data_IF_014497821493
#
_entry.id   IF_014497821493
#
_cell.length_a   1.000
_cell.length_b   1.000
_cell.length_c   1.000
_cell.angle_alpha   90.00
_cell.angle_beta   90.00
_cell.angle_gamma   90.00
#
_symmetry.space_group_name_H-M   'P 1'
#
loop_
_entity.id
_entity.type
_entity.pdbx_description
1 polymer ?
#
# COMPACT_ATOMS: atom_id res chain seq x y z
N UNK A 1 -8.68 15.38 -3.36
CA UNK A 1 -10.01 15.90 -3.50
C UNK A 1 -10.42 15.68 -2.31
N UNK A 2 -11.30 16.62 -1.48
CA UNK A 2 -11.44 16.51 0.22
C UNK A 2 -12.60 15.59 0.39
N UNK A 3 -13.41 15.35 -0.23
CA UNK A 3 -14.40 15.08 0.16
C UNK A 3 -14.66 13.92 -0.55
N UNK A 4 -13.99 13.17 -1.13
CA UNK A 4 -14.26 11.85 -1.82
C UNK A 4 -13.57 10.14 -1.49
N UNK A 5 -14.40 9.34 -1.02
CA UNK A 5 -14.14 8.25 -0.54
C UNK A 5 -14.25 7.28 -1.17
N UNK A 6 -12.98 6.45 -2.32
CA UNK A 6 -13.06 5.48 -2.83
C UNK A 6 -12.67 4.29 -2.36
N UNK A 7 -13.22 3.11 -3.36
CA UNK A 7 -13.04 2.02 -2.77
C UNK A 7 -13.29 1.16 -4.06
N UNK A 8 -12.75 -0.59 -3.46
CA UNK A 8 -12.29 -1.54 -4.10
C UNK A 8 -13.27 -2.68 -3.65
N UNK A 9 -13.45 -3.59 -4.41
CA UNK A 9 -13.89 -5.11 -3.52
C UNK A 9 -12.60 -6.36 -4.07
N UNK A 10 -11.87 -6.87 -2.91
CA UNK A 10 -11.06 -7.69 -3.04
C UNK A 10 -11.44 -9.08 -2.20
N UNK A 11 -12.22 -10.04 -2.95
CA UNK A 11 -12.73 -11.48 -2.72
C UNK A 11 -12.31 -12.20 -2.35
N UNK A 12 -10.68 -12.43 -2.61
CA UNK A 12 -9.63 -13.07 -2.38
C UNK A 12 -8.17 -13.09 -3.00
N UNK A 13 -6.89 -13.88 -2.30
CA UNK A 13 -5.85 -13.40 -2.29
C UNK A 13 -5.29 -13.44 -3.78
N UNK A 14 -6.15 -13.65 -4.77
CA UNK A 14 -5.97 -13.29 -6.31
C UNK A 14 -6.14 -11.72 -7.07
N UNK A 15 -6.81 -11.26 -5.75
CA UNK A 15 -7.22 -10.31 -6.49
C UNK A 15 -6.57 -8.88 -5.62
N UNK A 16 -5.79 -9.34 -4.26
CA UNK A 16 -4.97 -8.72 -3.16
C UNK A 16 -4.66 -6.82 -4.02
N UNK A 17 -3.82 -7.26 -5.59
CA UNK A 17 -3.24 -5.98 -6.09
C UNK A 17 -4.12 -5.04 -6.20
N UNK A 18 -5.45 -5.61 -6.57
CA UNK A 18 -6.22 -3.96 -6.23
C UNK A 18 -6.15 -3.16 -5.32
N UNK A 19 -5.83 -3.27 -4.12
CA UNK A 19 -5.10 -2.28 -2.86
C UNK A 19 -4.08 -1.83 -3.62
N UNK A 20 -2.74 -2.19 -4.42
CA UNK A 20 -2.21 -1.48 -4.37
C UNK A 20 -2.40 0.32 -5.67
N UNK A 21 -3.44 -0.44 -6.55
CA UNK A 21 -3.98 0.54 -7.21
C UNK A 21 -4.93 1.84 -6.73
N UNK A 22 -6.00 1.10 -5.84
CA UNK A 22 -6.80 1.76 -4.69
C UNK A 22 -5.59 3.10 -4.38
N UNK A 23 -4.59 3.11 -3.76
CA UNK A 23 -3.63 3.75 -3.13
C UNK A 23 -3.00 4.87 -3.63
N UNK A 24 -3.17 4.53 -5.32
CA UNK A 24 -2.56 5.71 -6.41
C UNK A 24 -3.93 6.90 -6.65
N UNK A 25 -5.16 6.18 -6.26
CA UNK A 25 -6.65 7.33 -6.41
C UNK A 25 -6.30 8.76 -5.03
N UNK A 26 -6.42 9.84 -5.37
CA UNK A 26 -5.86 10.80 -4.34
C UNK A 26 -7.57 10.50 -4.13
N UNK A 27 -7.77 10.27 -2.87
CA UNK A 27 -8.94 10.17 -2.08
C UNK A 27 -9.04 10.90 -0.57
N UNK A 28 -9.93 11.26 -0.11
CA UNK A 28 -9.63 11.31 1.38
C UNK A 28 -9.61 10.13 2.29
N UNK A 29 -10.38 9.48 1.91
CA UNK A 29 -10.45 7.96 2.58
C UNK A 29 -10.61 7.19 1.37
N UNK A 30 -9.68 5.47 1.24
CA UNK A 30 -10.15 4.80 0.69
C UNK A 30 -10.31 3.36 1.45
N UNK A 31 -11.16 2.85 1.16
CA UNK A 31 -11.96 1.51 1.49
C UNK A 31 -11.36 0.64 0.93
N UNK A 32 -11.22 -0.93 1.34
CA UNK A 32 -11.47 -2.28 0.91
C UNK A 32 -12.91 -2.65 1.33
N UNK A 33 -13.56 -3.49 0.39
CA UNK A 33 -14.65 -4.15 0.75
C UNK A 33 -14.65 -5.78 0.80
N UNK A 34 -14.02 -6.44 1.46
CA UNK A 34 -13.65 -8.16 1.60
C UNK A 34 -14.57 -8.72 1.62
N UNK A 35 -15.85 -8.13 0.64
CA UNK A 35 -17.31 -8.60 0.40
C UNK A 35 -17.59 -9.69 -1.00
N UNK A 36 -17.88 -11.39 -1.21
CA UNK A 36 -17.91 -11.91 -0.29
C UNK A 36 -16.15 -11.81 -0.23
N UNK A 37 -15.96 -12.49 1.53
CA UNK A 37 -14.84 -12.91 1.78
C UNK A 37 -14.73 -14.46 1.36
N UNK A 38 -13.44 -14.74 0.45
CA UNK A 38 -13.80 -16.23 -0.45
C UNK A 38 -12.90 -16.30 0.36
N UNK A 39 -11.67 -16.46 1.03
CA UNK A 39 -10.59 -17.31 0.99
C UNK A 39 -9.34 -16.23 2.59
N UNK A 40 -8.33 -16.55 2.68
CA UNK A 40 -7.29 -15.84 3.47
C UNK A 40 -6.57 -14.63 2.56
N UNK A 41 -6.13 -13.70 2.82
CA UNK A 41 -5.38 -12.79 1.91
C UNK A 41 -4.32 -12.48 2.69
N UNK A 42 -3.56 -13.38 3.14
CA UNK A 42 -1.89 -13.25 3.09
C UNK A 42 -1.06 -11.98 1.80
N UNK A 43 -1.28 -11.88 1.21
CA UNK A 43 -0.64 -10.96 0.28
C UNK A 43 -1.35 -9.43 0.41
N UNK A 44 -2.35 -9.16 0.97
CA UNK A 44 -3.18 -8.26 1.15
C UNK A 44 -2.23 -6.52 2.23
N UNK A 45 -1.71 -6.07 1.18
CA UNK A 45 -0.97 -5.07 2.09
C UNK A 45 -2.70 -3.91 2.67
N UNK A 46 -2.37 -3.66 4.06
CA UNK A 46 -3.11 -2.39 3.87
C UNK A 46 -2.42 -1.00 4.69
N UNK A 47 -1.49 -1.06 3.85
CA UNK A 47 -0.68 0.52 4.18
C UNK A 47 -1.44 1.33 2.95
N UNK A 48 -1.85 2.38 3.55
CA UNK A 48 -2.44 3.55 3.05
C UNK A 48 -4.03 3.24 3.27
N UNK A 49 -4.11 2.19 3.22
CA UNK A 49 -5.93 2.05 3.45
C UNK A 49 -6.28 2.59 4.98
N UNK A 50 -7.90 3.76 5.26
CA UNK A 50 -8.44 3.50 5.54
C UNK A 50 -9.32 2.72 6.10
N UNK A 51 -9.90 2.06 5.93
CA UNK A 51 -11.00 1.48 6.25
C UNK A 51 -11.26 -0.03 5.52
N UNK A 52 -11.57 -1.16 6.10
CA UNK A 52 -12.03 -1.89 5.89
C UNK A 52 -13.05 -3.06 6.19
N UNK A 53 -13.82 -2.92 5.40
CA UNK A 53 -15.29 -3.96 5.70
C UNK A 53 -15.12 -5.12 4.99
N UNK A 54 -15.55 -6.07 6.19
CA UNK A 54 -15.29 -7.66 5.83
C UNK A 54 -16.82 -8.13 6.28
N UNK A 55 -17.03 -9.15 5.05
CA UNK A 55 -18.51 -9.91 5.31
C UNK A 55 -18.26 -11.47 5.06
N UNK A 56 -19.47 -11.74 4.58
CA UNK A 56 -19.69 -13.44 3.92
C UNK A 56 -20.69 -13.06 3.47
N UNK A 57 -20.60 -13.69 2.17
CA UNK A 57 -22.01 -13.96 1.35
C UNK A 57 -23.04 -14.35 1.26
N UNK A 58 -24.09 -13.65 0.88
CA UNK A 58 -25.52 -13.71 1.28
C UNK A 58 -26.43 -14.50 -0.38
N UNK A 59 -27.14 -15.16 0.03
CA UNK A 59 -27.99 -15.91 -0.88
C UNK A 59 -27.92 -17.59 -0.85
N UNK A 60 -29.29 -17.83 -1.79
CA UNK A 60 -29.56 -19.39 -1.51
C UNK A 60 -28.30 -19.99 -1.61
N UNK A 61 -27.46 -19.93 -2.49
CA UNK A 61 -26.05 -20.31 -2.41
C UNK A 61 -24.92 -19.77 -2.16
N UNK A 62 -25.04 -18.89 -1.04
CA UNK A 62 -24.35 -18.63 -0.19
C UNK A 62 -22.92 -19.38 0.29
N UNK A 63 -21.70 -19.12 -0.13
CA UNK A 63 -20.41 -19.70 0.19
C UNK A 63 -20.31 -19.62 1.93
N UNK A 64 -19.85 -20.43 2.87
CA UNK A 64 -19.33 -20.16 4.23
C UNK A 64 -18.37 -19.04 4.64
N UNK A 65 -18.28 -18.26 5.07
CA UNK A 65 -17.07 -17.71 5.47
C UNK A 65 -16.32 -18.04 6.65
N UNK A 66 -15.19 -18.06 6.58
CA UNK A 66 -14.23 -18.83 7.77
C UNK A 66 -14.18 -17.45 8.61
N UNK A 67 -14.43 -18.08 9.81
CA UNK A 67 -14.55 -16.67 10.81
C UNK A 67 -12.86 -16.31 11.54
N UNK A 68 -11.85 -17.57 11.28
CA UNK A 68 -10.71 -17.25 11.13
C UNK A 68 -9.72 -16.38 10.27
N UNK A 69 -10.14 -16.16 8.41
CA UNK A 69 -10.24 -15.23 8.06
C UNK A 69 -10.58 -14.03 8.53
N UNK A 70 -11.41 -13.46 8.94
CA UNK A 70 -12.01 -12.16 9.30
C UNK A 70 -11.73 -11.57 10.39
N UNK A 71 -11.01 -12.91 11.40
CA UNK A 71 -10.29 -12.62 12.64
C UNK A 71 -8.74 -11.81 12.40
N UNK A 72 -7.71 -12.47 11.26
CA UNK A 72 -6.66 -12.15 10.98
C UNK A 72 -6.81 -10.69 10.50
N UNK A 73 -7.40 -10.49 9.40
CA UNK A 73 -7.89 -9.39 9.04
C UNK A 73 -8.05 -8.23 9.84
N UNK A 74 -9.25 -8.62 10.77
CA UNK A 74 -9.32 -7.60 11.91
C UNK A 74 -8.19 -7.20 13.23
N UNK A 75 -7.31 -8.56 13.13
CA UNK A 75 -6.19 -7.88 13.52
C UNK A 75 -4.92 -7.51 13.41
N UNK A 76 -4.74 -7.72 11.94
CA UNK A 76 -3.94 -6.94 10.78
C UNK A 76 -4.05 -5.13 10.71
N UNK A 77 -5.94 -4.88 10.53
CA UNK A 77 -6.48 -3.83 10.51
C UNK A 77 -5.95 -3.09 11.80
N UNK A 78 -6.05 -3.16 12.94
CA UNK A 78 -5.99 -2.74 14.70
C UNK A 78 -4.68 -2.63 14.87
N UNK A 79 -3.42 -3.79 14.43
CA UNK A 79 -2.18 -3.74 14.50
C UNK A 79 -1.84 -2.57 13.27
N UNK A 80 -2.54 -2.00 12.25
CA UNK A 80 -1.85 -0.94 11.16
C UNK A 80 -2.56 0.20 11.48
N UNK A 81 -3.63 0.66 12.73
CA UNK A 81 -4.66 1.23 13.11
C UNK A 81 -5.24 1.90 11.83
N UNK A 82 -5.84 0.58 11.08
CA UNK A 82 -7.18 1.15 9.98
C UNK A 82 -8.79 0.28 10.46
N UNK A 83 -9.40 1.79 10.26
CA UNK A 83 -10.96 0.67 10.78
C UNK A 83 -11.42 -0.56 10.47
N UNK A 84 -11.87 -1.15 10.98
CA UNK A 84 -12.40 -2.13 11.02
C UNK A 84 -13.96 -2.53 11.16
N UNK A 85 -14.37 -2.49 9.62
CA UNK A 85 -15.86 -3.11 9.97
C UNK A 85 -16.65 -4.14 9.53
N UNK A 86 -17.03 -5.14 10.68
CA UNK A 86 -17.58 -6.36 10.18
C UNK A 86 -19.28 -6.33 9.92
N UNK A 87 -19.37 -6.68 8.41
CA UNK A 87 -20.89 -6.57 7.89
C UNK A 87 -21.44 -7.39 8.53
N UNK A 88 -21.39 -8.87 8.69
CA UNK A 88 -21.91 -10.03 8.95
C UNK A 88 -21.23 -11.66 8.51
N UNK A 89 -21.66 -12.60 8.86
CA UNK A 89 -20.98 -13.80 8.64
C UNK A 89 -21.57 -14.54 7.64
N UNK A 90 -22.17 -13.93 7.05
CA UNK A 90 -23.60 -14.21 5.66
C UNK A 90 -24.87 -15.74 6.02
N UNK A 91 -25.53 -15.58 4.75
CA UNK A 91 -26.20 -16.45 4.99
C UNK A 91 -27.54 -16.78 3.63
N UNK A 92 -28.38 -17.68 4.35
CA UNK A 92 -29.51 -17.67 2.86
C UNK A 92 -30.24 -16.10 2.81
N UNK A 93 -30.39 -15.41 3.48
CA UNK A 93 -30.81 -14.02 3.50
C UNK A 93 -29.87 -13.31 3.79
N UNK A 94 -29.66 -11.76 3.25
CA UNK A 94 -28.80 -10.76 4.46
C UNK A 94 -29.13 -10.51 5.99
N UNK A 95 -28.20 -10.54 6.20
CA UNK A 95 -27.83 -10.26 7.80
C UNK A 95 -28.28 -11.67 8.61
N UNK A 96 -28.68 -12.95 7.59
CA UNK A 96 -29.05 -13.74 8.60
C UNK A 96 -28.07 -14.62 9.68
N UNK A 97 -27.09 -14.58 9.19
CA UNK A 97 -25.70 -15.28 9.79
C UNK A 97 -25.68 -14.03 10.97
N UNK A 98 -26.12 -12.97 11.06
CA UNK A 98 -25.69 -11.95 12.21
C UNK A 98 -24.55 -11.11 11.52
N UNK A 99 -24.11 -10.36 12.56
CA UNK A 99 -23.39 -9.10 12.24
C UNK A 99 -22.00 -8.88 13.72
N UNK A 100 -21.96 -10.38 14.37
CA UNK A 100 -21.12 -10.80 15.70
C UNK A 100 -20.10 -11.17 15.47
N UNK A 101 -18.71 -10.78 15.31
CA UNK A 101 -17.85 -11.42 15.33
C UNK A 101 -16.78 -11.66 16.86
N UNK A 102 -17.00 -12.56 17.54
CA UNK A 102 -16.69 -12.68 19.05
C UNK A 102 -17.21 -12.38 19.76
N UNK A 103 -18.85 -12.64 19.40
CA UNK A 103 -19.63 -11.66 20.73
C UNK A 103 -19.63 -10.33 20.45
N UNK A 104 -19.29 -9.88 19.88
CA UNK A 104 -19.60 -8.22 19.59
C UNK A 104 -19.96 -7.91 18.02
N UNK A 105 -20.06 -6.54 18.10
CA UNK A 105 -19.77 -5.80 16.79
C UNK A 105 -18.96 -5.31 16.56
N UNK A 106 -18.09 -4.82 15.29
CA UNK A 106 -16.96 -4.11 14.59
C UNK A 106 -17.90 -3.22 14.16
N UNK A 107 -17.94 -2.27 14.49
CA UNK A 107 -18.84 -1.27 13.84
C UNK A 107 -17.67 0.40 13.76
N UNK A 108 -16.40 0.23 13.29
CA UNK A 108 -15.31 0.94 13.67
C UNK A 108 -15.70 2.13 11.99
N UNK A 109 -15.32 3.28 12.19
CA UNK A 109 -15.36 4.13 10.71
C UNK A 109 -13.99 4.88 10.81
N UNK A 110 -13.70 5.01 9.34
CA UNK A 110 -12.24 5.67 9.41
C UNK A 110 -12.59 7.39 10.06
N UNK A 111 -11.59 8.05 10.69
CA UNK A 111 -11.22 9.45 11.15
C UNK A 111 -11.08 10.11 9.82
N UNK A 112 -11.59 11.05 9.50
CA UNK A 112 -11.17 11.86 8.51
C UNK A 112 -9.60 12.38 8.30
N UNK A 113 -8.88 11.46 7.65
CA UNK A 113 -7.04 11.88 7.52
C UNK A 113 -7.79 13.32 6.60
N UNK A 114 -7.11 14.36 7.58
CA UNK A 114 -6.69 15.49 6.55
C UNK A 114 -6.13 15.16 5.51
N UNK A 115 -6.38 15.43 4.14
CA UNK A 115 -5.99 14.50 3.38
C UNK A 115 -4.48 15.02 3.06
N UNK A 116 -3.67 13.88 2.31
CA UNK A 116 -2.39 13.94 2.61
C UNK A 116 -2.54 15.21 0.93
N UNK A 117 -2.22 16.62 1.74
CA UNK A 117 -1.99 18.27 0.86
C UNK A 117 -1.09 17.46 0.24
N UNK A 118 -1.24 17.41 -0.89
CA UNK A 118 0.20 16.71 -1.42
C UNK A 118 1.52 17.42 -1.12
N UNK A 119 2.47 16.89 -1.05
CA UNK A 119 4.08 17.46 -0.22
C UNK A 119 4.46 18.88 -1.76
N UNK A 120 3.72 19.73 -1.22
CA UNK A 120 4.41 20.73 -2.44
C UNK A 120 5.89 20.53 -2.40
N UNK A 121 6.55 19.75 -3.49
CA UNK A 121 7.48 20.09 -4.08
C UNK A 121 7.81 22.00 -4.02
N UNK A 122 8.45 22.53 -3.01
CA UNK A 122 9.05 23.62 -3.44
C UNK A 122 10.23 23.35 -4.42
N UNK A 123 10.09 23.45 -5.53
CA UNK A 123 10.81 23.24 -6.67
C UNK A 123 10.91 25.11 -6.68
N UNK A 124 12.18 25.68 -5.44
CA UNK A 124 13.00 26.72 -5.86
C UNK A 124 13.53 26.87 -7.19
N UNK A 125 12.66 27.25 -8.18
CA UNK A 125 13.52 28.29 -9.62
C UNK A 125 14.10 29.10 -9.13
N UNK A 126 15.31 29.37 -9.81
CA UNK A 126 16.27 30.47 -9.44
C UNK A 126 15.35 31.09 -10.38
N UNK A 127 15.23 32.27 -10.27
CA UNK A 127 15.12 33.41 -11.35
C UNK A 127 16.21 33.93 -11.71
N UNK A 128 16.94 33.12 -12.95
CA UNK A 128 18.37 33.94 -13.63
C UNK A 128 17.78 35.34 -14.30
N UNK A 129 18.55 36.18 -13.71
CA UNK A 129 18.36 37.73 -13.99
C UNK A 129 19.41 38.17 -14.94
N UNK A 130 19.07 38.20 -16.26
CA UNK A 130 19.79 38.54 -17.11
C UNK A 130 21.01 39.90 -16.65
N UNK A 131 22.17 39.76 -17.03
CA UNK A 131 22.99 40.96 -17.70
C UNK A 131 24.73 40.51 -17.88
N UNK A 132 25.02 41.08 -19.34
CA UNK A 132 25.99 40.37 -19.95
C UNK A 132 27.19 41.19 -19.79
N UNK A 133 28.15 40.42 -20.46
CA UNK A 133 29.46 41.16 -20.31
C UNK A 133 30.14 40.38 -20.96
N UNK A 134 30.74 40.58 -22.36
CA UNK A 134 31.84 40.05 -23.10
C UNK A 134 33.31 40.33 -23.45
N UNK A 135 33.60 39.18 -24.06
CA UNK A 135 35.45 38.95 -24.00
C UNK A 135 36.50 38.92 -23.12
N UNK A 136 37.32 39.04 -22.97
CA UNK A 136 38.62 38.54 -23.07
C UNK A 136 39.32 36.91 -23.06
N UNK A 137 39.95 36.29 -24.13
CA UNK A 137 41.21 35.09 -23.49
C UNK A 137 42.37 35.81 -23.74
N UNK A 138 43.30 35.36 -23.03
CA UNK A 138 44.28 34.53 -23.73
C UNK A 138 44.98 33.52 -22.91
N UNK A 139 45.51 32.46 -24.22
CA UNK A 139 45.73 31.40 -23.68
C UNK A 139 47.29 31.32 -22.51
N UNK A 140 46.87 30.18 -21.84
CA UNK A 140 48.82 29.12 -21.26
C UNK A 140 48.76 27.81 -21.49
N UNK A 141 49.25 27.20 -21.77
CA UNK A 141 50.06 26.35 -21.79
C UNK A 141 50.62 25.36 -20.99
N UNK A 142 50.32 23.80 -20.55
CA UNK A 142 51.29 23.16 -20.17
C UNK A 142 50.36 21.77 -19.75
N UNK A 143 51.24 21.06 -20.44
CA UNK A 143 51.19 19.43 -20.43
C UNK A 143 51.90 19.30 -18.83
N UNK A 144 51.21 17.85 -18.43
CA UNK A 144 51.89 16.72 -17.87
C UNK A 144 51.38 15.49 -17.36
N UNK A 145 51.17 14.52 -18.35
CA UNK A 145 51.68 12.90 -17.88
C UNK A 145 50.65 12.12 -16.53
N UNK A 146 49.57 11.38 -16.25
CA UNK A 146 50.14 10.26 -15.10
C UNK A 146 49.43 9.16 -16.25
N UNK A 147 49.39 8.09 -16.54
CA UNK A 147 48.67 6.98 -17.18
C UNK A 147 49.34 5.55 -16.20
N UNK A 148 48.65 4.96 -15.55
CA UNK A 148 48.99 3.39 -14.62
C UNK A 148 47.87 3.18 -14.09
N UNK A 149 46.60 2.77 -14.04
CA UNK A 149 46.82 0.82 -13.84
C UNK A 149 47.01 0.74 -12.74
N UNK A 150 46.50 0.11 -12.06
CA UNK A 150 46.53 -1.04 -11.20
C UNK A 150 45.46 -2.19 -11.18
N UNK A 151 45.63 -3.42 -11.58
CA UNK A 151 44.34 -4.36 -11.35
C UNK A 151 45.38 -5.39 -9.91
N UNK A 152 44.29 -6.13 -8.99
CA UNK A 152 44.32 -7.59 -7.98
C UNK A 152 43.26 -7.82 -8.10
N UNK A 153 43.06 -8.87 -9.19
CA UNK A 153 42.06 -10.16 -8.51
C UNK A 153 43.05 -10.78 -7.27
N UNK A 154 41.61 -11.28 -6.47
CA UNK A 154 42.03 -12.58 -5.37
C UNK A 154 40.91 -13.48 -5.72
N UNK A 155 41.40 -14.72 -6.18
CA UNK A 155 41.10 -16.08 -5.99
C UNK A 155 40.31 -16.22 -5.00
N UNK A 156 39.60 -17.18 -4.37
CA UNK A 156 39.71 -18.51 -3.81
C UNK A 156 38.04 -18.74 -2.74
N UNK A 157 37.17 -19.40 -3.04
CA UNK A 157 37.48 -21.07 -3.24
C UNK A 157 37.47 -22.08 -2.22
N UNK A 158 36.66 -22.64 -2.01
CA UNK A 158 36.61 -23.42 -0.29
C UNK A 158 35.00 -24.07 -0.60
N UNK A 159 35.13 -25.28 -1.48
CA UNK A 159 34.60 -26.42 -0.87
C UNK A 159 34.76 -26.86 0.74
N UNK A 160 33.43 -27.51 0.90
CA UNK A 160 33.85 -29.09 1.88
C UNK A 160 32.55 -29.46 2.32
N UNK A 161 32.00 -30.41 2.19
CA UNK A 161 31.10 -31.57 2.38
C UNK A 161 30.84 -32.06 3.93
N UNK A 162 29.38 -32.41 4.37
CA UNK A 162 29.11 -33.50 4.79
C UNK A 162 29.15 -33.83 6.00
N UNK A 163 28.05 -34.29 6.58
CA UNK A 163 27.69 -35.30 7.14
C UNK A 163 26.15 -35.90 7.21
#
# INVERSE_FOLDING_TARGET
>A
MPNVWVGTSVENDDYAWRADFLRRVPASTRFLSLEPLLGPLPSLDLSGIDWVIAGGESGAAHRPVDIAWVRDIRDRCLEQNVAFFFKQVGGPTPKSGGRQLDGRTWDQMPVSSPGAAGERHSEQHPRSSTAGGRLDQPRGVAEHSGCHRDQAMVTGGGDLSGS
#
